data_IF_540982896052
#
_entry.id   IF_540982896052
#
_cell.length_a   1.000
_cell.length_b   1.000
_cell.length_c   1.000
_cell.angle_alpha   90.00
_cell.angle_beta   90.00
_cell.angle_gamma   90.00
#
_symmetry.space_group_name_H-M   'P 1'
#
loop_
_entity.id
_entity.type
_entity.pdbx_description
1 polymer ?
#
# COMPACT_ATOMS: atom_id res chain seq x y z
N UNK A 1 -2.48 29.11 7.26
CA UNK A 1 -2.49 27.65 8.59
C UNK A 1 -3.59 26.77 8.12
N UNK A 2 -4.81 27.19 7.66
CA UNK A 2 -5.67 26.18 6.96
C UNK A 2 -4.49 25.23 5.80
N UNK A 3 -3.81 25.62 4.95
CA UNK A 3 -2.90 24.93 4.05
C UNK A 3 -2.30 23.90 4.41
N UNK A 4 -1.54 24.10 5.86
CA UNK A 4 -0.44 23.31 6.55
C UNK A 4 -1.29 22.02 7.08
N UNK A 5 -2.47 22.40 7.74
CA UNK A 5 -3.70 21.28 8.04
C UNK A 5 -3.68 20.29 7.02
N UNK A 6 -4.37 20.93 5.64
CA UNK A 6 -4.78 20.23 4.32
C UNK A 6 -3.37 19.43 3.78
N UNK A 7 -2.30 19.89 4.34
CA UNK A 7 -1.18 18.65 3.54
C UNK A 7 -0.95 18.31 4.67
N UNK A 8 -0.95 17.70 5.66
CA UNK A 8 -0.90 17.28 6.79
C UNK A 8 -1.67 16.10 7.00
N UNK A 9 -2.89 16.51 6.36
CA UNK A 9 -4.08 15.30 6.79
C UNK A 9 -4.28 14.17 5.05
N UNK A 10 -3.61 15.22 4.26
CA UNK A 10 -3.49 14.32 2.75
C UNK A 10 -2.57 13.40 2.95
N UNK A 11 -1.17 13.76 3.78
CA UNK A 11 -0.36 12.80 3.73
C UNK A 11 -0.89 11.93 4.85
N UNK A 12 -1.24 11.91 5.75
CA UNK A 12 -2.03 10.91 6.79
C UNK A 12 -2.43 10.43 6.00
N UNK A 13 -3.38 10.44 5.02
CA UNK A 13 -4.48 10.08 4.83
C UNK A 13 -3.67 8.75 3.20
N UNK A 14 -2.69 9.48 2.71
CA UNK A 14 -2.04 8.67 1.42
C UNK A 14 -1.23 7.78 2.51
N UNK A 15 -0.97 8.08 3.68
CA UNK A 15 0.04 6.65 4.39
C UNK A 15 -1.25 5.84 4.93
N UNK A 16 -2.38 6.16 5.29
CA UNK A 16 -3.04 5.47 5.48
C UNK A 16 -3.55 4.21 4.06
N UNK A 17 -3.57 4.89 3.20
CA UNK A 17 -4.09 4.58 1.77
C UNK A 17 -3.13 3.33 1.34
N UNK A 18 -1.60 3.32 1.44
CA UNK A 18 -0.73 2.48 0.87
C UNK A 18 -0.41 1.78 2.46
N UNK A 19 -0.69 2.13 3.78
CA UNK A 19 -0.74 0.67 4.20
C UNK A 19 -2.42 -0.01 4.15
N UNK A 20 -3.68 0.50 3.70
CA UNK A 20 -4.97 -0.77 3.00
C UNK A 20 -4.15 -1.33 1.93
N UNK A 21 -3.70 -0.33 1.10
CA UNK A 21 -3.41 -1.05 -0.18
C UNK A 21 -2.36 -2.50 -0.13
N UNK A 22 -1.40 -2.32 0.58
CA UNK A 22 -1.19 -3.80 1.37
C UNK A 22 -1.20 -4.53 1.51
N UNK A 23 -2.15 -4.24 2.71
CA UNK A 23 -2.90 -5.39 3.97
C UNK A 23 -4.10 -6.14 2.49
N UNK A 24 -4.62 -5.27 1.75
CA UNK A 24 -5.35 -6.29 0.86
C UNK A 24 -4.62 -6.69 -0.13
N UNK A 25 -3.72 -6.56 -0.67
CA UNK A 25 -2.49 -6.99 -1.61
C UNK A 25 -2.47 -8.64 -0.91
N UNK A 26 -1.50 -8.12 0.46
CA UNK A 26 -1.28 -9.73 0.50
C UNK A 26 -2.45 -10.41 0.87
N UNK A 27 -3.71 -10.02 1.41
CA UNK A 27 -4.85 -10.88 1.65
C UNK A 27 -5.15 -11.44 0.40
N UNK A 28 -4.84 -10.75 -0.57
CA UNK A 28 -5.33 -11.03 -2.28
C UNK A 28 -4.72 -12.64 -2.21
N UNK A 29 -3.03 -12.31 -2.31
CA UNK A 29 -2.01 -13.24 -2.59
C UNK A 29 -2.47 -14.28 -1.76
N UNK A 30 -2.84 -14.04 -0.32
CA UNK A 30 -2.90 -15.45 0.49
C UNK A 30 -4.02 -15.97 -0.22
N UNK A 31 -5.59 -15.66 -0.25
CA UNK A 31 -6.42 -15.86 -0.51
C UNK A 31 -6.14 -16.85 -2.37
N UNK A 32 -5.45 -16.22 -3.28
CA UNK A 32 -5.09 -16.52 -4.63
C UNK A 32 -4.47 -17.97 -4.61
N UNK A 33 -3.28 -18.06 -3.58
CA UNK A 33 -2.72 -19.03 -3.34
C UNK A 33 -3.20 -20.47 -2.68
N UNK A 34 -4.13 -20.15 -2.22
CA UNK A 34 -5.11 -21.05 -1.42
C UNK A 34 -6.35 -21.50 -2.30
N UNK A 35 -6.86 -20.38 -3.50
CA UNK A 35 -7.72 -20.98 -4.63
C UNK A 35 -6.67 -21.99 -5.42
N UNK A 36 -5.71 -21.69 -5.52
CA UNK A 36 -4.39 -22.37 -6.53
C UNK A 36 -4.49 -23.75 -6.03
N UNK A 37 -4.37 -24.09 -4.72
CA UNK A 37 -4.63 -25.43 -3.83
C UNK A 37 -5.75 -25.80 -3.73
N UNK A 38 -6.92 -25.55 -3.89
CA UNK A 38 -8.21 -25.86 -4.18
C UNK A 38 -8.58 -26.02 -5.44
N UNK A 39 -7.81 -26.10 -6.33
CA UNK A 39 -7.60 -26.29 -7.99
C UNK A 39 -8.32 -25.39 -8.83
N UNK A 40 -9.25 -24.05 -8.20
CA UNK A 40 -9.42 -23.01 -8.78
C UNK A 40 -8.45 -22.01 -9.65
N UNK A 41 -8.00 -22.87 -10.61
CA UNK A 41 -6.58 -22.29 -10.93
C UNK A 41 -6.99 -20.93 -11.67
N UNK A 42 -7.69 -20.21 -12.30
CA UNK A 42 -8.01 -19.02 -13.16
C UNK A 42 -8.54 -17.68 -11.97
N UNK A 43 -9.07 -18.40 -10.86
CA UNK A 43 -9.65 -17.44 -9.41
C UNK A 43 -8.29 -17.03 -8.42
N UNK A 44 -7.26 -18.30 -8.74
CA UNK A 44 -6.11 -17.86 -7.41
C UNK A 44 -5.09 -17.37 -8.56
N UNK A 45 -4.98 -17.56 -9.90
CA UNK A 45 -4.10 -16.17 -10.60
C UNK A 45 -4.64 -15.19 -10.83
N UNK A 46 -5.61 -15.07 -10.47
CA UNK A 46 -6.25 -13.69 -10.62
C UNK A 46 -5.87 -12.97 -9.67
N UNK A 47 -5.99 -13.69 -8.63
CA UNK A 47 -6.18 -13.01 -6.89
C UNK A 47 -4.60 -12.67 -6.64
N UNK A 48 -3.52 -13.76 -7.29
CA UNK A 48 -2.41 -13.46 -7.20
C UNK A 48 -1.86 -11.94 -8.07
N UNK A 49 -2.79 -11.78 -9.34
CA UNK A 49 -1.82 -10.74 -9.98
C UNK A 49 -2.76 -9.45 -9.33
N UNK A 50 -3.99 -9.54 -8.75
CA UNK A 50 -4.59 -8.44 -8.31
C UNK A 50 -4.08 -8.29 -7.10
N UNK A 51 -3.60 -8.71 -6.25
CA UNK A 51 -2.52 -8.90 -4.68
C UNK A 51 -1.19 -8.52 -5.56
N UNK A 52 -0.64 -8.76 -6.09
CA UNK A 52 0.67 -8.16 -6.76
C UNK A 52 0.58 -6.53 -7.09
N UNK A 53 -0.38 -6.46 -7.83
CA UNK A 53 -0.64 -4.86 -7.96
C UNK A 53 -1.00 -3.52 -6.91
N UNK A 54 -1.48 -4.52 -5.97
CA UNK A 54 -1.86 -3.73 -4.98
C UNK A 54 -1.02 -3.70 -3.91
N UNK A 55 0.30 -4.82 -3.49
CA UNK A 55 1.31 -4.59 -2.98
C UNK A 55 2.33 -3.78 -4.12
N UNK A 56 2.48 -3.83 -5.36
CA UNK A 56 2.65 -3.04 -5.78
C UNK A 56 2.48 -1.17 -5.36
N UNK A 57 1.61 -0.88 -5.86
CA UNK A 57 0.88 0.55 -5.64
C UNK A 57 1.18 1.18 -4.14
N UNK A 58 1.06 -0.07 -3.29
CA UNK A 58 1.41 0.33 -2.02
C UNK A 58 2.47 0.66 -1.54
N UNK A 59 3.69 -0.25 -2.15
CA UNK A 59 5.24 -0.14 -1.72
C UNK A 59 5.37 1.51 -2.53
N UNK A 60 4.61 1.54 -3.87
CA UNK A 60 5.24 2.99 -4.81
C UNK A 60 4.94 3.68 -3.60
N UNK A 61 3.27 4.00 -3.71
CA UNK A 61 2.80 5.00 -2.44
C UNK A 61 3.47 5.14 -1.47
N UNK A 62 4.43 4.29 -0.83
CA UNK A 62 4.90 4.43 0.76
C UNK A 62 6.59 5.30 0.05
N UNK A 63 6.84 4.46 -0.91
CA UNK A 63 8.14 5.39 -1.28
C UNK A 63 8.13 6.43 -2.06
N UNK A 64 7.06 6.92 -2.42
CA UNK A 64 6.87 8.12 -3.28
C UNK A 64 6.53 9.62 -1.99
N UNK A 65 5.96 8.79 -1.24
CA UNK A 65 4.92 10.24 -0.24
C UNK A 65 5.54 9.50 0.95
N UNK A 66 5.31 8.52 1.86
CA UNK A 66 5.87 8.40 3.52
C UNK A 66 6.86 8.20 3.09
N UNK A 67 7.96 7.99 2.59
CA UNK A 67 9.92 8.10 2.90
C UNK A 67 10.17 9.45 2.83
N UNK A 68 9.89 10.33 1.65
CA UNK A 68 10.45 11.79 1.50
C UNK A 68 9.78 12.31 2.78
N UNK A 69 8.94 11.77 3.20
CA UNK A 69 8.05 12.55 4.50
C UNK A 69 8.68 12.21 6.27
N UNK A 70 8.87 11.15 6.19
CA UNK A 70 9.50 10.76 7.26
C UNK A 70 11.36 10.97 7.41
N UNK A 71 12.08 11.03 6.56
CA UNK A 71 13.61 11.40 6.18
C UNK A 71 13.22 13.33 6.61
N UNK A 72 12.50 13.93 6.02
CA UNK A 72 12.34 15.28 5.87
C UNK A 72 12.15 15.40 7.83
N UNK A 73 11.04 15.20 8.12
CA UNK A 73 10.71 14.72 9.66
C UNK A 73 12.72 14.98 10.33
N UNK A 74 13.65 13.72 9.62
CA UNK A 74 14.65 13.30 10.72
C UNK A 74 15.59 14.38 10.50
N UNK A 75 15.69 14.97 9.39
CA UNK A 75 16.62 16.24 8.77
C UNK A 75 16.26 17.39 9.59
N UNK A 76 14.91 17.71 9.95
CA UNK A 76 14.37 19.19 10.71
C UNK A 76 14.73 19.01 12.15
N UNK A 77 15.40 17.48 12.98
CA UNK A 77 15.69 17.01 14.07
C UNK A 77 17.15 17.36 14.53
N UNK A 78 17.97 17.51 13.36
CA UNK A 78 19.42 17.06 13.52
C UNK A 78 19.92 18.50 13.77
#
# INVERSE_FOLDING_TARGET
>A
MLDVVVEQLTGVAMALLAGVLTLVGFLAESAGFESLAAGQQMVGVWEIVVGALLLIAGAKLVRDEALPRIMAVTDDSA
#
